data_IF_583518830689
#
_entry.id   IF_583518830689
#
_cell.length_a   1.000
_cell.length_b   1.000
_cell.length_c   1.000
_cell.angle_alpha   90.00
_cell.angle_beta   90.00
_cell.angle_gamma   90.00
#
_symmetry.space_group_name_H-M   'P 1'
#
loop_
_entity.id
_entity.type
_entity.pdbx_description
1 polymer ?
#
# COMPACT_ATOMS: atom_id res chain seq x y z
N UNK A 1 -2.16 -13.68 32.39
CA UNK A 1 -2.91 -12.85 31.30
C UNK A 1 -3.75 -11.76 31.84
N UNK A 2 -3.90 -11.02 30.72
CA UNK A 2 -4.61 -9.67 31.42
C UNK A 2 -5.64 -9.69 31.02
N UNK A 3 -6.62 -10.72 30.89
CA UNK A 3 -7.87 -11.39 31.18
C UNK A 3 -8.08 -12.14 31.96
N UNK A 4 -7.15 -12.86 33.10
CA UNK A 4 -6.94 -13.81 34.32
C UNK A 4 -7.81 -12.43 35.32
N UNK A 5 -7.21 -11.27 35.23
CA UNK A 5 -7.36 -10.13 36.00
C UNK A 5 -9.24 -9.75 36.19
N UNK A 6 -9.97 -10.46 36.79
CA UNK A 6 -11.10 -10.04 36.62
C UNK A 6 -11.93 -8.46 37.00
N UNK A 7 -10.57 -8.11 37.93
CA UNK A 7 -11.05 -6.32 38.06
C UNK A 7 -10.67 -5.90 36.80
N UNK A 8 -9.31 -5.55 36.70
CA UNK A 8 -8.81 -5.23 35.13
C UNK A 8 -9.71 -5.31 33.93
N UNK A 9 -10.72 -6.99 34.06
CA UNK A 9 -11.51 -6.96 32.58
C UNK A 9 -13.18 -6.66 33.05
N UNK A 10 -13.33 -6.33 33.90
CA UNK A 10 -14.60 -5.85 34.44
C UNK A 10 -14.35 -3.82 34.51
N UNK A 11 -13.81 -3.92 34.81
CA UNK A 11 -13.31 -2.52 34.44
C UNK A 11 -12.94 -1.50 33.02
N UNK A 12 -12.39 -2.64 32.26
CA UNK A 12 -12.15 -2.14 31.10
C UNK A 12 -13.61 -2.50 30.58
N UNK A 13 -14.45 -3.41 30.44
CA UNK A 13 -15.83 -3.42 30.39
C UNK A 13 -16.60 -2.22 30.46
N UNK A 14 -16.70 -1.82 31.75
CA UNK A 14 -17.45 -0.79 32.19
C UNK A 14 -16.88 0.43 31.62
N UNK A 15 -15.65 0.66 31.21
CA UNK A 15 -15.02 1.63 30.40
C UNK A 15 -15.92 1.52 29.41
N UNK A 16 -15.93 0.83 28.16
CA UNK A 16 -15.85 0.05 26.96
C UNK A 16 -17.20 -1.28 26.78
N UNK A 17 -18.62 -0.58 27.22
CA UNK A 17 -19.02 -1.96 27.10
C UNK A 17 -19.57 -2.54 25.54
N UNK A 18 -18.88 -1.69 24.70
CA UNK A 18 -19.25 -2.27 23.05
C UNK A 18 -17.72 -2.05 22.86
N UNK A 19 -17.61 -3.59 21.58
CA UNK A 19 -16.23 -3.37 20.84
C UNK A 19 -16.04 -3.15 19.81
N UNK A 20 -15.92 -2.43 18.54
CA UNK A 20 -15.32 -2.39 17.08
C UNK A 20 -14.22 -2.82 16.39
N UNK A 21 -14.05 -3.86 16.10
CA UNK A 21 -12.66 -4.17 15.32
C UNK A 21 -12.53 -4.12 14.20
N UNK A 22 -11.90 -3.11 13.54
CA UNK A 22 -11.96 -3.37 12.31
C UNK A 22 -10.47 -3.63 11.75
N UNK A 23 -10.88 -4.39 10.35
CA UNK A 23 -9.57 -5.16 9.59
C UNK A 23 -9.43 -6.01 10.69
N UNK A 24 -10.62 -6.83 10.95
CA UNK A 24 -10.61 -8.18 11.52
C UNK A 24 -9.44 -9.46 10.98
N UNK A 25 -9.54 -9.18 9.71
CA UNK A 25 -8.71 -10.23 8.86
C UNK A 25 -6.87 -10.52 9.02
N UNK A 26 -6.80 -9.34 9.70
CA UNK A 26 -5.38 -9.04 10.15
C UNK A 26 -5.32 -9.64 11.99
N UNK A 27 -6.04 -10.25 12.39
CA UNK A 27 -5.78 -9.63 13.99
C UNK A 27 -5.80 -11.45 13.93
N UNK A 28 -4.47 -11.63 15.20
CA UNK A 28 -4.00 -13.40 15.38
C UNK A 28 -4.91 -13.75 16.32
N UNK A 29 -4.78 -15.38 17.08
CA UNK A 29 -5.41 -16.30 17.98
C UNK A 29 -5.39 -15.10 19.35
N UNK A 30 -4.41 -14.76 19.28
CA UNK A 30 -4.03 -14.02 21.05
C UNK A 30 -4.82 -12.94 21.13
N UNK A 31 -4.93 -11.87 19.97
CA UNK A 31 -5.29 -10.59 20.31
C UNK A 31 -7.37 -10.89 19.90
N UNK A 32 -7.83 -12.15 19.62
CA UNK A 32 -9.27 -12.39 19.35
C UNK A 32 -9.69 -12.94 20.96
N UNK A 33 -8.67 -13.86 21.60
CA UNK A 33 -8.63 -14.38 22.90
C UNK A 33 -9.05 -13.34 23.67
N UNK A 34 -8.42 -11.99 23.51
CA UNK A 34 -9.01 -11.55 24.29
C UNK A 34 -10.46 -10.70 24.25
N UNK A 35 -10.61 -9.76 23.20
CA UNK A 35 -12.02 -9.83 22.88
C UNK A 35 -12.82 -10.57 22.80
N UNK A 36 -12.53 -11.85 22.66
CA UNK A 36 -13.59 -13.09 22.67
C UNK A 36 -13.54 -13.06 24.24
N UNK A 37 -12.89 -13.21 24.99
CA UNK A 37 -12.88 -13.77 26.96
C UNK A 37 -13.81 -12.18 26.88
N UNK A 38 -13.61 -11.29 27.45
CA UNK A 38 -13.91 -9.50 27.63
C UNK A 38 -15.49 -9.41 27.22
N UNK A 39 -16.09 -9.66 25.51
CA UNK A 39 -17.28 -9.05 25.68
C UNK A 39 -17.97 -10.42 25.27
N UNK A 40 -17.64 -11.74 24.56
CA UNK A 40 -18.48 -12.52 24.34
C UNK A 40 -19.90 -12.93 25.38
N UNK A 41 -19.30 -12.84 26.48
CA UNK A 41 -20.49 -13.13 27.64
C UNK A 41 -21.37 -11.73 28.26
N UNK A 42 -20.89 -10.55 28.02
CA UNK A 42 -21.32 -9.73 28.63
C UNK A 42 -22.07 -8.79 27.73
N UNK A 43 -21.32 -8.16 26.60
CA UNK A 43 -21.64 -6.76 25.45
C UNK A 43 -21.70 -7.23 24.11
N UNK A 44 -21.48 -6.26 23.63
CA UNK A 44 -21.98 -6.21 21.83
C UNK A 44 -19.86 -6.38 21.03
N UNK A 45 -19.63 -7.54 20.59
CA UNK A 45 -18.18 -7.31 19.72
C UNK A 45 -18.89 -7.26 18.39
N UNK A 46 -18.59 -6.35 17.99
CA UNK A 46 -18.53 -5.97 16.17
C UNK A 46 -17.49 -6.21 15.76
N UNK A 47 -17.14 -7.17 14.57
CA UNK A 47 -16.15 -7.46 13.78
C UNK A 47 -16.20 -7.12 12.44
N UNK A 48 -15.26 -6.34 11.98
CA UNK A 48 -15.36 -5.38 10.54
C UNK A 48 -13.92 -6.36 9.90
N UNK A 49 -14.20 -6.72 9.20
CA UNK A 49 -13.01 -7.38 7.86
C UNK A 49 -13.12 -8.02 6.69
N UNK A 50 -12.08 -8.03 6.45
CA UNK A 50 -12.73 -9.31 4.40
C UNK A 50 -11.45 -9.69 4.29
N UNK A 51 -12.19 -11.05 4.78
CA UNK A 51 -10.72 -12.53 4.37
C UNK A 51 -10.21 -12.32 3.07
N UNK A 52 -10.85 -11.28 2.11
CA UNK A 52 -9.77 -11.45 0.63
C UNK A 52 -8.88 -10.09 0.97
N UNK A 53 -8.51 -9.75 1.45
CA UNK A 53 -7.96 -8.98 1.83
C UNK A 53 -6.58 -9.17 3.13
N UNK A 54 -6.57 -10.62 3.49
CA UNK A 54 -6.06 -11.00 4.40
C UNK A 54 -4.16 -11.44 3.77
N UNK A 55 -3.60 -10.39 3.72
CA UNK A 55 -2.58 -10.32 3.48
C UNK A 55 -0.87 -9.92 4.13
N UNK A 56 -1.48 -9.92 6.08
CA UNK A 56 -0.61 -10.17 6.42
C UNK A 56 -0.17 -11.46 7.02
N UNK A 57 -0.25 -12.37 6.56
CA UNK A 57 0.25 -13.90 6.88
C UNK A 57 1.20 -13.92 7.77
N UNK A 58 2.09 -13.24 7.07
CA UNK A 58 3.94 -13.36 7.51
C UNK A 58 3.97 -12.55 8.77
N UNK A 59 2.54 -11.75 9.66
CA UNK A 59 2.65 -10.93 10.69
C UNK A 59 1.42 -12.12 12.10
N UNK A 60 1.42 -12.77 11.84
CA UNK A 60 0.67 -14.01 12.37
C UNK A 60 -0.73 -13.62 12.42
N UNK A 61 -1.23 -12.87 11.56
CA UNK A 61 -2.74 -12.88 10.70
C UNK A 61 -3.30 -13.70 10.26
N UNK A 62 -4.36 -14.72 10.43
CA UNK A 62 -4.41 -15.91 10.51
C UNK A 62 -6.03 -16.00 9.88
N UNK A 63 -6.37 -16.70 8.66
CA UNK A 63 -7.35 -16.60 8.59
C UNK A 63 -8.46 -17.98 8.73
N UNK A 64 -7.28 -18.82 9.43
CA UNK A 64 -8.27 -19.40 10.30
C UNK A 64 -8.58 -18.49 11.85
N UNK A 65 -8.47 -17.80 12.23
CA UNK A 65 -8.60 -16.78 13.31
C UNK A 65 -9.88 -16.32 12.73
N UNK A 66 -9.80 -15.74 11.58
CA UNK A 66 -11.34 -15.17 11.41
C UNK A 66 -12.52 -16.37 11.15
N UNK A 67 -11.99 -17.47 10.57
CA UNK A 67 -13.25 -18.41 10.37
C UNK A 67 -13.25 -19.05 11.60
N UNK A 68 -12.76 -18.92 12.70
CA UNK A 68 -12.90 -19.42 13.86
C UNK A 68 -14.01 -18.13 14.46
N UNK A 69 -13.70 -16.81 14.22
CA UNK A 69 -14.47 -15.94 14.83
C UNK A 69 -16.08 -15.74 14.15
N UNK A 70 -15.69 -16.29 12.68
CA UNK A 70 -16.89 -16.29 11.81
C UNK A 70 -18.16 -17.05 12.29
N UNK A 71 -17.71 -18.36 12.80
CA UNK A 71 -18.40 -19.84 13.36
C UNK A 71 -18.97 -19.38 14.55
N UNK A 72 -18.39 -18.69 15.32
CA UNK A 72 -19.03 -17.57 16.87
C UNK A 72 -19.66 -17.11 16.80
N UNK A 73 -19.50 -16.23 16.14
CA UNK A 73 -20.81 -14.62 15.92
C UNK A 73 -22.37 -15.10 15.70
N UNK A 74 -23.13 -14.48 16.23
CA UNK A 74 -24.38 -14.90 16.77
C UNK A 74 -25.08 -13.85 15.30
N UNK A 75 -24.64 -13.03 14.33
CA UNK A 75 -24.63 -12.20 13.12
C UNK A 75 -23.94 -12.16 12.33
N UNK A 76 -24.23 -12.57 10.67
CA UNK A 76 -23.20 -12.08 9.78
C UNK A 76 -23.70 -10.91 9.36
N UNK A 77 -23.53 -9.84 8.64
CA UNK A 77 -23.65 -8.82 7.64
C UNK A 77 -22.67 -8.75 6.48
N UNK A 78 -23.02 -8.65 5.39
CA UNK A 78 -22.14 -8.60 4.29
C UNK A 78 -22.74 -7.16 3.70
N UNK A 79 -21.88 -6.08 2.81
CA UNK A 79 -21.45 -5.26 2.38
C UNK A 79 -21.82 -5.28 0.75
N UNK A 80 -22.79 -5.37 -0.01
CA UNK A 80 -22.37 -5.54 -1.53
C UNK A 80 -22.75 -4.49 -1.98
N UNK A 81 -22.08 -3.19 -1.62
CA UNK A 81 -22.19 -2.04 -2.72
C UNK A 81 -20.55 -1.48 -2.08
N UNK A 82 -20.13 -1.33 -3.37
CA UNK A 82 -18.55 -0.70 -3.21
C UNK A 82 -19.50 0.79 -3.61
N UNK A 83 -18.98 1.64 -3.04
CA UNK A 83 -19.02 3.25 -3.18
C UNK A 83 -17.52 4.05 -3.66
N UNK A 84 -17.14 3.46 -3.48
CA UNK A 84 -15.08 4.10 -3.75
C UNK A 84 -14.90 4.14 -4.86
N UNK A 85 -15.23 2.60 -5.81
CA UNK A 85 -14.88 2.41 -7.32
C UNK A 85 -15.71 3.05 -8.46
N UNK A 86 -15.31 3.14 -9.58
CA UNK A 86 -16.28 3.58 -11.17
C UNK A 86 -17.09 2.00 -11.06
N UNK A 87 -18.03 2.05 -11.79
CA UNK A 87 -19.25 0.35 -12.34
C UNK A 87 -18.11 0.41 -13.47
N UNK A 88 -17.49 0.67 -14.11
CA UNK A 88 -16.48 -0.31 -15.12
C UNK A 88 -15.15 -0.62 -14.81
N UNK A 89 -14.62 -0.65 -13.30
CA UNK A 89 -13.38 -0.84 -12.47
C UNK A 89 -14.44 -2.01 -11.80
N UNK A 90 -15.45 -2.68 -11.38
CA UNK A 90 -16.26 -3.01 -10.58
C UNK A 90 -16.45 -4.10 -11.34
N UNK A 91 -17.27 -3.87 -12.34
CA UNK A 91 -16.89 -5.12 -13.48
C UNK A 91 -16.11 -5.72 -13.95
N UNK A 92 -15.25 -5.32 -14.74
CA UNK A 92 -13.87 -5.21 -14.27
C UNK A 92 -13.32 -6.68 -13.91
N UNK A 93 -13.20 -6.25 -12.61
CA UNK A 93 -12.51 -6.92 -11.52
C UNK A 93 -13.77 -8.30 -10.97
N UNK A 94 -14.96 -8.24 -11.28
CA UNK A 94 -16.09 -9.04 -11.15
C UNK A 94 -16.10 -10.23 -12.33
N UNK A 95 -15.66 -9.65 -13.48
CA UNK A 95 -15.47 -10.08 -14.68
C UNK A 95 -13.95 -11.76 -14.68
N UNK A 96 -12.80 -10.87 -14.40
CA UNK A 96 -11.66 -11.21 -13.83
C UNK A 96 -11.45 -12.31 -13.01
N UNK A 97 -12.73 -12.09 -11.37
CA UNK A 97 -12.39 -13.04 -10.88
C UNK A 97 -13.78 -14.15 -11.12
N UNK A 98 -14.61 -13.73 -11.73
CA UNK A 98 -15.31 -15.21 -12.27
C UNK A 98 -15.03 -15.85 -12.94
N UNK A 99 -13.85 -15.80 -13.43
CA UNK A 99 -12.87 -17.13 -14.29
C UNK A 99 -11.72 -17.33 -13.48
N UNK A 100 -11.35 -16.54 -12.63
CA UNK A 100 -10.43 -17.55 -11.61
C UNK A 100 -10.73 -18.92 -10.65
N UNK A 101 -10.20 -19.50 -10.53
CA UNK A 101 -10.34 -20.73 -10.28
C UNK A 101 -10.53 -20.47 -8.65
N UNK A 102 -10.89 -21.30 -8.04
CA UNK A 102 -11.44 -21.42 -6.51
C UNK A 102 -9.87 -21.30 -5.38
N UNK A 103 -8.64 -21.00 -6.18
CA UNK A 103 -7.80 -20.61 -5.64
C UNK A 103 -7.08 -19.36 -5.73
N UNK A 104 -7.63 -18.81 -6.33
CA UNK A 104 -7.18 -17.49 -7.13
C UNK A 104 -7.24 -16.58 -5.51
N UNK A 105 -7.93 -16.53 -5.00
CA UNK A 105 -8.23 -15.77 -3.40
C UNK A 105 -7.26 -16.11 -2.65
N UNK A 106 -6.87 -17.25 -2.48
CA UNK A 106 -6.12 -17.97 -1.43
C UNK A 106 -7.13 -19.26 -1.03
N UNK A 107 -6.59 -20.30 -0.22
CA UNK A 107 -7.54 -21.80 -0.02
C UNK A 107 -8.52 -21.35 0.49
N UNK A 108 -9.92 -21.81 0.71
CA UNK A 108 -11.19 -21.63 0.76
C UNK A 108 -11.64 -20.15 1.45
N UNK A 109 -11.06 -18.95 0.31
CA UNK A 109 -11.67 -17.65 0.36
C UNK A 109 -12.69 -17.49 -1.32
N UNK A 110 -14.11 -17.60 -0.77
CA UNK A 110 -14.77 -17.02 -2.41
C UNK A 110 -14.88 -15.43 -2.46
N UNK A 111 -14.14 -15.19 -3.45
CA UNK A 111 -14.89 -14.37 -4.30
C UNK A 111 -16.77 -14.05 -4.27
N UNK A 112 -17.01 -13.07 -3.58
CA UNK A 112 -18.02 -12.46 -3.77
C UNK A 112 -18.27 -11.22 -4.88
N UNK A 113 -19.12 -11.08 -5.92
CA UNK A 113 -19.06 -10.13 -6.19
C UNK A 113 -20.02 -9.36 -5.85
N UNK A 114 -19.38 -7.92 -6.10
CA UNK A 114 -19.99 -6.55 -5.20
C UNK A 114 -20.88 -5.59 -6.42
N UNK A 115 -21.75 -4.61 -6.36
CA UNK A 115 -22.18 -4.10 -7.00
C UNK A 115 -21.95 -2.38 -7.07
N UNK A 116 -21.15 -1.56 -8.18
CA UNK A 116 -21.07 -0.36 -7.84
C UNK A 116 -22.35 0.60 -7.50
N UNK A 117 -21.87 1.61 -6.83
CA UNK A 117 -23.06 2.41 -6.41
C UNK A 117 -23.26 3.47 -6.76
N UNK A 118 -22.41 4.18 -7.67
CA UNK A 118 -22.65 5.06 -8.49
C UNK A 118 -21.83 6.17 -8.38
N UNK A 119 -21.55 6.52 -7.01
CA UNK A 119 -21.16 7.63 -6.10
C UNK A 119 -19.70 7.95 -7.42
N UNK A 120 -18.37 7.20 -7.37
CA UNK A 120 -17.50 7.07 -8.16
C UNK A 120 -17.33 7.23 -9.48
N UNK A 121 -18.83 7.07 -10.27
CA UNK A 121 -18.56 7.69 -11.76
C UNK A 121 -18.33 8.64 -11.99
N UNK A 122 -18.95 9.92 -11.07
CA UNK A 122 -18.54 10.94 -11.40
C UNK A 122 -17.14 11.66 -11.37
N UNK A 123 -16.38 10.93 -10.91
CA UNK A 123 -14.81 11.27 -10.86
C UNK A 123 -14.27 10.24 -12.23
N UNK A 124 -14.71 9.54 -12.72
CA UNK A 124 -14.16 8.70 -13.61
C UNK A 124 -13.41 9.27 -14.76
N UNK A 125 -12.11 8.74 -14.90
CA UNK A 125 -11.15 9.16 -15.94
C UNK A 125 -11.86 9.29 -17.18
N UNK A 126 -11.43 10.88 -17.63
CA UNK A 126 -12.07 10.68 -19.27
C UNK A 126 -11.09 11.10 -19.57
N UNK A 127 -10.77 11.10 -21.22
CA UNK A 127 -9.38 11.54 -21.90
C UNK A 127 -10.23 12.00 -23.19
N UNK A 128 -9.89 13.63 -23.87
CA UNK A 128 -10.26 13.58 -24.93
C UNK A 128 -12.09 13.75 -25.23
N UNK A 129 -13.13 13.77 -23.81
CA UNK A 129 -14.67 14.03 -24.15
C UNK A 129 -14.71 12.04 -23.13
N UNK A 130 -13.70 10.97 -23.72
CA UNK A 130 -14.40 9.69 -23.11
C UNK A 130 -13.77 9.12 -22.04
N UNK A 131 -15.19 8.33 -22.05
CA UNK A 131 -14.52 8.39 -20.45
C UNK A 131 -14.14 6.89 -20.37
N UNK A 132 -13.25 6.52 -19.88
CA UNK A 132 -12.21 5.06 -19.73
C UNK A 132 -13.40 4.15 -19.23
N UNK A 133 -13.95 3.06 -20.18
CA UNK A 133 -14.69 2.01 -20.11
C UNK A 133 -13.50 0.71 -19.44
N UNK A 134 -12.30 0.65 -19.96
CA UNK A 134 -11.69 -0.50 -20.10
C UNK A 134 -10.74 -0.47 -18.93
N UNK A 135 -10.55 -0.24 -18.17
CA UNK A 135 -9.84 -0.23 -16.57
C UNK A 135 -8.77 -1.18 -16.52
N UNK A 136 -9.27 -1.78 -16.43
CA UNK A 136 -8.26 -3.17 -16.68
C UNK A 136 -7.46 -3.83 -17.98
N UNK A 137 -6.09 -3.39 -18.07
CA UNK A 137 -5.37 -3.39 -18.93
C UNK A 137 -4.77 -4.77 -18.61
N UNK A 138 -4.27 -5.78 -18.96
CA UNK A 138 -3.70 -6.94 -18.99
C UNK A 138 -2.11 -7.15 -20.14
N UNK A 139 -1.16 -6.76 -19.65
CA UNK A 139 0.00 -6.62 -20.82
C UNK A 139 1.04 -7.30 -20.31
N UNK A 140 1.25 -8.46 -21.33
CA UNK A 140 1.69 -9.54 -21.73
C UNK A 140 3.19 -8.91 -22.49
N UNK A 141 4.67 -9.11 -21.72
CA UNK A 141 5.78 -8.93 -22.43
C UNK A 141 6.18 -9.53 -23.59
N UNK A 142 6.30 -9.33 -24.83
CA UNK A 142 6.45 -10.31 -25.84
C UNK A 142 8.67 -10.23 -26.18
N UNK A 143 9.06 -11.06 -26.46
CA UNK A 143 10.58 -11.01 -26.43
C UNK A 143 10.50 -11.04 -28.33
N UNK A 144 11.41 -10.15 -28.64
CA UNK A 144 11.74 -10.19 -30.11
C UNK A 144 10.80 -11.51 -30.85
N UNK A 145 11.55 -12.50 -30.67
CA UNK A 145 11.39 -13.69 -31.14
C UNK A 145 10.01 -14.75 -30.70
N UNK A 146 8.97 -13.41 -30.23
CA UNK A 146 7.62 -14.70 -30.00
C UNK A 146 7.48 -15.15 -29.32
N UNK A 147 8.77 -15.28 -28.07
CA UNK A 147 8.56 -16.16 -26.97
C UNK A 147 8.54 -15.28 -25.17
N UNK A 148 7.70 -15.67 -24.39
CA UNK A 148 8.15 -14.94 -23.24
C UNK A 148 9.15 -15.03 -22.60
N UNK A 149 9.40 -13.45 -22.36
CA UNK A 149 10.89 -13.52 -21.66
C UNK A 149 11.69 -14.92 -20.55
N UNK A 150 12.76 -15.73 -20.66
CA UNK A 150 12.95 -16.90 -20.32
C UNK A 150 13.29 -16.47 -18.86
N UNK A 151 13.74 -15.32 -17.94
CA UNK A 151 13.76 -14.43 -17.14
C UNK A 151 12.71 -13.84 -16.61
N UNK A 152 12.41 -14.00 -15.75
CA UNK A 152 11.75 -12.96 -14.73
C UNK A 152 12.28 -11.57 -14.50
N UNK A 153 13.61 -11.84 -13.91
CA UNK A 153 13.67 -10.50 -14.11
C UNK A 153 14.06 -8.87 -15.38
N UNK A 154 13.84 -9.59 -16.47
CA UNK A 154 13.76 -8.76 -17.89
C UNK A 154 12.60 -8.67 -18.00
N UNK A 155 11.38 -9.31 -17.72
CA UNK A 155 10.26 -9.01 -18.09
C UNK A 155 9.68 -7.83 -16.75
N UNK A 156 10.12 -8.46 -15.50
CA UNK A 156 10.36 -7.09 -14.40
C UNK A 156 10.71 -5.49 -15.33
N UNK A 157 12.06 -5.82 -15.66
CA UNK A 157 12.34 -4.23 -15.53
C UNK A 157 11.77 -3.42 -16.71
N UNK A 158 11.26 -4.50 -18.22
CA UNK A 158 10.33 -3.93 -19.50
C UNK A 158 9.12 -3.74 -18.91
N UNK A 159 8.12 -4.17 -17.90
CA UNK A 159 7.36 -3.63 -17.50
C UNK A 159 7.19 -2.56 -16.68
N UNK A 160 8.30 -2.25 -15.47
CA UNK A 160 8.43 -0.94 -15.24
C UNK A 160 8.94 0.32 -15.75
N UNK A 161 9.50 0.26 -17.43
CA UNK A 161 9.76 1.17 -18.22
C UNK A 161 8.53 1.18 -18.97
N UNK A 162 7.81 0.45 -19.28
CA UNK A 162 6.35 0.44 -19.66
C UNK A 162 5.26 1.17 -19.10
N UNK A 163 5.31 1.20 -17.38
CA UNK A 163 4.81 1.42 -16.69
C UNK A 163 4.72 2.98 -16.80
N UNK A 164 6.07 3.97 -16.28
CA UNK A 164 6.27 4.64 -16.45
C UNK A 164 5.95 5.58 -17.77
N UNK A 165 6.50 5.08 -18.81
CA UNK A 165 5.94 5.69 -20.51
C UNK A 165 4.38 5.65 -20.37
N UNK A 166 3.84 4.75 -19.74
CA UNK A 166 1.94 4.81 -19.68
C UNK A 166 1.81 6.30 -18.65
N UNK A 167 2.69 6.28 -17.52
CA UNK A 167 2.03 7.17 -16.79
C UNK A 167 2.23 8.93 -17.11
N UNK A 168 3.78 8.97 -17.59
CA UNK A 168 4.27 9.88 -18.24
C UNK A 168 2.95 10.19 -19.77
N UNK A 169 2.87 9.43 -20.67
CA UNK A 169 1.95 9.73 -21.37
C UNK A 169 0.38 10.33 -20.97
N UNK A 170 0.12 9.41 -19.91
CA UNK A 170 -1.27 9.96 -19.67
C UNK A 170 -1.13 11.20 -18.60
N UNK A 171 -0.23 11.79 -17.95
CA UNK A 171 -0.14 13.33 -17.72
C UNK A 171 0.09 13.87 -18.31
N UNK A 172 1.49 13.76 -19.17
CA UNK A 172 1.29 14.87 -20.61
C UNK A 172 -0.25 15.21 -21.60
N UNK A 173 -1.22 13.96 -21.22
CA UNK A 173 -2.62 14.51 -21.80
C UNK A 173 -3.24 15.37 -21.15
N UNK A 174 -3.49 16.69 -21.58
CA UNK A 174 -4.28 17.74 -21.42
C UNK A 174 -5.95 16.96 -21.18
N UNK A 175 -6.35 16.89 -22.24
CA UNK A 175 -7.34 16.58 -21.99
C UNK A 175 -7.96 15.33 -20.65
N UNK A 176 -6.81 14.45 -20.21
CA UNK A 176 -7.21 13.15 -19.36
C UNK A 176 -7.59 14.74 -18.39
N UNK A 177 -8.77 14.35 -17.42
CA UNK A 177 -9.85 14.74 -16.40
C UNK A 177 -10.19 13.71 -15.50
N UNK A 178 -10.35 13.87 -14.41
CA UNK A 178 -10.59 13.20 -13.06
C UNK A 178 -12.21 14.35 -12.84
N UNK A 179 -13.44 14.14 -12.89
CA UNK A 179 -14.83 14.94 -12.86
C UNK A 179 -14.54 16.10 -13.85
N UNK A 180 -14.19 17.41 -12.97
CA UNK A 180 -13.94 18.79 -13.64
C UNK A 180 -12.45 19.00 -13.42
N UNK A 181 -11.43 18.42 -12.58
CA UNK A 181 -10.06 18.35 -12.77
C UNK A 181 -9.25 17.45 -13.30
N UNK A 182 -7.91 18.25 -14.45
CA UNK A 182 -6.79 17.70 -15.00
C UNK A 182 -6.31 16.71 -13.93
N UNK A 183 -5.80 15.78 -14.43
CA UNK A 183 -5.32 14.99 -14.08
C UNK A 183 -3.77 14.78 -13.52
N UNK A 184 -3.48 14.53 -12.47
CA UNK A 184 -2.35 15.02 -11.68
C UNK A 184 -1.45 13.81 -11.43
N UNK A 185 -0.28 14.05 -10.82
CA UNK A 185 0.69 12.90 -10.11
C UNK A 185 0.02 12.01 -9.13
N UNK A 186 -0.74 12.96 -8.43
CA UNK A 186 -1.60 12.57 -6.90
C UNK A 186 -2.40 11.56 -6.80
N UNK A 187 -2.96 11.71 -8.03
CA UNK A 187 -3.92 10.65 -8.75
C UNK A 187 -3.71 9.42 -9.02
N UNK A 188 -2.06 8.92 -9.42
CA UNK A 188 -1.58 7.70 -9.45
C UNK A 188 -0.93 6.97 -8.77
N UNK A 189 -1.49 6.00 -8.16
CA UNK A 189 -0.72 4.89 -7.73
C UNK A 189 -0.21 3.94 -7.83
N UNK A 190 1.34 3.67 -7.80
CA UNK A 190 1.61 2.15 -8.66
C UNK A 190 2.45 1.09 -7.62
N UNK A 191 1.10 -0.15 -7.00
CA UNK A 191 1.81 -1.16 -6.22
C UNK A 191 2.93 -1.86 -6.65
N UNK A 192 3.71 -2.17 -6.43
CA UNK A 192 5.42 -3.33 -6.06
C UNK A 192 5.20 -3.86 -5.22
N UNK A 193 5.93 -5.10 -5.65
CA UNK A 193 6.10 -6.21 -4.38
C UNK A 193 7.31 -5.52 -3.45
N UNK A 194 7.98 -5.07 -4.37
CA UNK A 194 9.39 -4.68 -3.95
C UNK A 194 9.84 -3.64 -3.16
N UNK A 195 10.74 -3.18 -2.82
CA UNK A 195 11.08 -1.76 -2.43
C UNK A 195 12.09 -1.33 -3.54
N UNK A 196 13.36 -2.67 -3.96
CA UNK A 196 13.51 -2.37 -5.06
C UNK A 196 13.04 -1.81 -6.39
N UNK A 197 12.41 -2.49 -6.74
CA UNK A 197 11.10 -2.34 -7.88
C UNK A 197 10.72 -0.85 -7.50
N UNK A 198 10.25 -0.37 -6.08
CA UNK A 198 9.78 1.05 -5.86
C UNK A 198 10.71 1.88 -6.87
N UNK A 199 12.14 1.74 -6.12
CA UNK A 199 13.29 2.74 -6.16
C UNK A 199 13.99 2.51 -7.66
N UNK A 200 13.66 1.20 -8.68
CA UNK A 200 13.99 1.78 -9.69
C UNK A 200 13.31 2.76 -10.91
N UNK A 201 11.26 2.31 -10.64
CA UNK A 201 10.80 3.31 -11.09
C UNK A 201 10.53 4.70 -10.74
N UNK A 202 10.71 5.15 -9.57
CA UNK A 202 11.13 6.71 -9.18
C UNK A 202 12.19 7.06 -9.73
N UNK A 203 13.18 6.45 -10.41
CA UNK A 203 14.27 6.87 -10.78
C UNK A 203 13.69 7.10 -12.30
N UNK A 204 13.26 6.07 -13.20
CA UNK A 204 12.31 6.02 -14.30
C UNK A 204 11.59 6.78 -14.74
N UNK A 205 10.64 7.72 -13.80
CA UNK A 205 10.08 8.52 -13.55
C UNK A 205 10.74 10.07 -13.26
N UNK A 206 11.47 10.24 -12.27
CA UNK A 206 12.34 10.68 -12.19
C UNK A 206 13.24 11.94 -13.79
N UNK A 207 13.57 10.83 -14.37
CA UNK A 207 14.25 10.87 -15.43
C UNK A 207 13.65 10.94 -16.92
N UNK A 208 12.06 11.24 -16.22
CA UNK A 208 10.81 11.88 -17.16
C UNK A 208 10.26 13.03 -16.58
N UNK A 209 10.58 13.68 -15.83
CA UNK A 209 10.40 14.83 -15.45
C UNK A 209 8.89 14.57 -14.23
N UNK A 210 8.80 13.17 -13.98
CA UNK A 210 7.48 12.97 -13.20
C UNK A 210 8.06 12.91 -11.41
N UNK A 211 7.46 13.62 -10.78
CA UNK A 211 7.54 13.51 -9.02
C UNK A 211 6.56 12.24 -8.85
N UNK A 212 8.01 11.24 -7.97
CA UNK A 212 7.30 10.20 -7.00
C UNK A 212 7.45 10.29 -5.71
N UNK A 213 6.62 9.97 -4.88
CA UNK A 213 6.53 9.71 -3.86
C UNK A 213 6.92 8.09 -3.51
N UNK A 214 7.79 7.71 -2.84
CA UNK A 214 7.60 6.06 -2.30
C UNK A 214 8.31 5.92 -1.03
N UNK A 215 8.05 4.72 -0.44
CA UNK A 215 8.69 4.65 1.11
C UNK A 215 9.80 3.89 0.74
N UNK A 216 10.95 4.26 0.47
CA UNK A 216 12.18 3.69 0.45
C UNK A 216 12.60 3.45 2.08
N UNK A 217 12.74 2.52 2.33
CA UNK A 217 13.37 1.98 3.72
C UNK A 217 14.76 1.96 4.09
N UNK A 218 15.07 3.09 3.44
CA UNK A 218 16.91 3.77 3.31
C UNK A 218 16.66 4.44 4.33
N UNK A 219 17.61 3.90 5.40
CA UNK A 219 17.92 4.41 6.31
C UNK A 219 18.40 5.85 6.41
N UNK A 220 18.12 6.57 6.83
CA UNK A 220 18.33 8.40 7.25
C UNK A 220 19.68 7.89 7.54
N UNK A 221 20.07 7.67 7.78
CA UNK A 221 21.88 7.19 8.31
C UNK A 221 22.52 6.82 6.88
N UNK A 222 21.90 6.05 6.03
CA UNK A 222 23.01 5.93 4.80
C UNK A 222 22.36 7.24 3.75
N UNK A 223 22.39 8.24 4.07
CA UNK A 223 22.34 9.53 3.28
C UNK A 223 23.41 10.03 3.26
N UNK A 224 23.92 10.94 2.05
CA UNK A 224 25.28 11.93 2.52
C UNK A 224 25.14 12.75 3.60
N UNK A 225 23.65 13.39 3.85
CA UNK A 225 23.51 13.97 4.56
C UNK A 225 23.86 13.53 6.12
N UNK A 226 23.66 12.61 6.05
CA UNK A 226 24.30 11.69 7.39
C UNK A 226 25.53 11.45 7.90
N UNK A 227 26.21 11.66 6.60
CA UNK A 227 27.85 11.43 6.70
C UNK A 227 28.18 12.83 7.01
N UNK A 228 27.97 13.73 6.65
CA UNK A 228 28.11 15.18 6.76
C UNK A 228 27.42 15.34 7.64
N UNK A 229 26.41 15.06 8.30
CA UNK A 229 26.13 15.54 10.25
C UNK A 229 27.46 14.81 11.01
N UNK A 230 27.82 13.86 10.71
CA UNK A 230 28.68 12.83 11.19
C UNK A 230 29.87 13.39 11.10
N UNK A 231 30.14 13.86 10.30
CA UNK A 231 31.99 15.06 10.08
C UNK A 231 31.97 16.12 11.00
N UNK A 232 30.93 16.96 11.34
CA UNK A 232 30.25 17.79 11.90
C UNK A 232 30.00 17.85 13.21
N UNK A 233 29.58 16.59 13.96
CA UNK A 233 29.25 15.84 15.26
C UNK A 233 30.88 15.90 15.54
N UNK A 234 31.85 15.03 14.48
CA UNK A 234 32.94 14.93 15.20
C UNK A 234 33.96 16.02 15.26
N UNK A 235 34.02 16.88 14.71
CA UNK A 235 34.41 18.03 14.47
C UNK A 235 34.33 18.90 15.75
N UNK A 236 32.82 18.66 16.63
CA UNK A 236 32.66 19.43 17.58
C UNK A 236 33.04 18.84 18.59
N UNK A 237 33.53 16.97 18.40
CA UNK A 237 34.22 16.64 19.56
C UNK A 237 35.43 16.58 19.59
N UNK A 238 36.39 16.96 19.03
CA UNK A 238 37.88 16.69 18.51
C UNK A 238 38.44 17.96 18.45
N UNK A 239 37.57 19.35 18.70
CA UNK A 239 37.88 20.61 19.14
C UNK A 239 39.02 21.38 17.94
N UNK A 240 40.31 20.48 18.09
CA UNK A 240 41.36 21.52 17.38
C UNK A 240 42.25 20.32 16.45
N UNK A 241 41.67 19.50 15.53
CA UNK A 241 42.32 18.71 14.71
C UNK A 241 41.47 19.81 13.04
N UNK A 242 42.34 20.00 12.95
CA UNK A 242 42.90 21.11 11.90
C UNK A 242 42.20 20.42 10.69
N UNK A 243 42.07 19.29 10.22
CA UNK A 243 41.90 18.02 8.93
C UNK A 243 40.38 17.89 9.09
N UNK A 244 39.79 17.64 10.40
CA UNK A 244 38.46 17.79 10.91
C UNK A 244 37.66 18.97 10.45
N UNK A 245 37.91 19.37 11.19
CA UNK A 245 37.11 21.16 10.93
C UNK A 245 37.08 21.30 9.72
N UNK A 246 38.56 21.28 8.66
CA UNK A 246 38.22 21.63 6.99
C UNK A 246 37.21 20.75 6.99
N UNK A 247 37.53 19.94 7.18
CA UNK A 247 36.36 18.34 6.79
C UNK A 247 34.70 18.98 6.29
N UNK A 248 34.51 19.29 7.96
CA UNK A 248 33.11 19.64 8.21
C UNK A 248 32.71 21.01 7.36
N UNK A 249 33.87 21.70 7.27
CA UNK A 249 33.41 23.16 6.57
C UNK A 249 32.97 22.75 5.12
N UNK A 250 34.03 21.96 4.52
CA UNK A 250 33.45 21.94 3.31
C UNK A 250 32.06 20.37 2.96
N UNK A 251 31.44 20.04 4.05
CA UNK A 251 30.23 19.74 3.79
C UNK A 251 29.05 20.75 3.26
N UNK A 252 28.04 19.78 1.67
CA UNK A 252 27.10 20.78 1.45
C UNK A 252 26.32 21.76 2.17
N UNK A 253 26.14 21.58 3.57
CA UNK A 253 25.26 22.08 4.91
C UNK A 253 25.95 23.87 4.65
N UNK A 254 27.28 24.04 4.20
CA UNK A 254 27.36 25.51 4.40
C UNK A 254 27.35 26.16 2.93
N UNK A 255 27.58 25.41 1.82
CA UNK A 255 27.65 26.11 0.76
C UNK A 255 29.25 26.26 -0.14
N UNK A 256 30.65 26.07 0.94
CA UNK A 256 31.60 26.49 0.32
C UNK A 256 32.28 25.61 -0.25
N UNK A 257 33.29 26.57 -0.44
CA UNK A 257 33.98 25.37 -1.79
C UNK A 257 35.38 25.62 -1.44
N UNK A 258 36.57 24.73 -1.78
CA UNK A 258 37.89 24.62 -1.45
C UNK A 258 38.81 26.20 -1.27
N UNK A 259 38.52 27.12 -2.04
CA UNK A 259 38.86 27.91 -2.28
C UNK A 259 38.31 28.91 -1.08
N UNK A 260 37.01 29.00 -0.72
CA UNK A 260 36.87 29.40 0.44
C UNK A 260 37.45 29.13 2.19
N UNK A 261 38.47 28.33 2.15
CA UNK A 261 39.10 27.49 2.88
C UNK A 261 40.66 27.84 3.48
#
# INVERSE_FOLDING_TARGET
RVVDDANFAQRLFERYPCALIDEFQDTDQHQYAIFDALYRARGTLLLVGDPKQAIYAFRGGDIATYRRAERSVDARVSLAVNWRSTRAYIDALNGLYAHADGGAMGAGIDYRAVRAGGKADAQALQCAGEILRAPLILRLPQASDGELPGKLGAADELALRACAADITRLLANADCMLGTRALGPGDIAVLLPTNRQIATLRQYLAERGVPAAGAGKASVFATPQADDLALILHALQEGNAAFVLRAAWLTDLWGLDASAL
#
